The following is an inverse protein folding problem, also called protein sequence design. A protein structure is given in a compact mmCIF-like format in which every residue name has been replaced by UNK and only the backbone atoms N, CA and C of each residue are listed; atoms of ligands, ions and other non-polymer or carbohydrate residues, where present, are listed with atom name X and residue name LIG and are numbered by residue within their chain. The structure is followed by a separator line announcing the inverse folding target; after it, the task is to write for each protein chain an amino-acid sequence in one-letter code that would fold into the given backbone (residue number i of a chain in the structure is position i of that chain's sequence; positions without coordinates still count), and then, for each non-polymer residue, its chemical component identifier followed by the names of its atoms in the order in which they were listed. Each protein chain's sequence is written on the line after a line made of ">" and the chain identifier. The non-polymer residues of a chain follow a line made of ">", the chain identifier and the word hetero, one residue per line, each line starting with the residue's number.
data_IF_387449426883
#
_entry.id   IF_387449426883
#
_cell.length_a   1.000
_cell.length_b   1.000
_cell.length_c   1.000
_cell.angle_alpha   90.00
_cell.angle_beta   90.00
_cell.angle_gamma   90.00
#
_symmetry.space_group_name_H-M   'P 1'
#
loop_
_entity.id
_entity.type
_entity.pdbx_description
1 polymer ?
#
# COMPACT_ATOMS: atom_id res chain seq x y z
N UNK A 1 26.32 20.78 -20.05
CA UNK A 1 25.12 19.78 -20.22
C UNK A 1 24.26 21.30 -20.24
N UNK A 2 23.33 21.37 -21.75
CA UNK A 2 22.46 22.71 -21.36
C UNK A 2 21.33 22.18 -20.86
N UNK A 3 20.60 22.74 -20.08
CA UNK A 3 19.23 22.26 -19.30
C UNK A 3 18.69 23.59 -19.29
N UNK A 4 17.43 22.88 -20.53
CA UNK A 4 16.23 24.23 -20.67
C UNK A 4 15.09 23.44 -19.68
N UNK A 5 14.19 24.39 -19.09
CA UNK A 5 13.27 24.05 -18.49
C UNK A 5 11.94 24.56 -19.81
N UNK A 6 11.38 23.12 -19.24
CA UNK A 6 9.84 23.27 -20.67
C UNK A 6 9.04 24.04 -19.46
N UNK A 7 8.50 23.66 -18.60
CA UNK A 7 7.57 23.52 -17.48
C UNK A 7 7.97 23.27 -16.18
N UNK A 8 7.49 23.42 -14.67
CA UNK A 8 7.52 22.61 -13.67
C UNK A 8 7.81 20.98 -13.75
N UNK A 9 8.64 20.50 -13.38
CA UNK A 9 9.19 19.22 -13.01
C UNK A 9 9.36 18.53 -14.74
N UNK A 10 9.34 19.47 -15.62
CA UNK A 10 9.96 18.78 -17.12
C UNK A 10 10.89 19.75 -18.01
N UNK A 11 12.02 18.76 -17.69
CA UNK A 11 13.75 19.46 -18.41
C UNK A 11 13.74 18.98 -19.32
N UNK A 12 14.02 19.97 -20.65
CA UNK A 12 15.14 19.31 -21.43
C UNK A 12 16.55 18.65 -21.11
N UNK A 13 17.63 18.16 -20.99
CA UNK A 13 19.07 17.94 -21.40
C UNK A 13 19.35 18.14 -22.75
N UNK A 14 20.16 18.66 -22.79
CA UNK A 14 21.13 18.46 -24.25
C UNK A 14 22.57 17.98 -24.12
N UNK A 15 22.73 16.89 -24.45
CA UNK A 15 23.95 16.55 -24.30
C UNK A 15 25.13 17.34 -25.67
N UNK A 16 26.79 17.12 -25.82
CA UNK A 16 27.56 17.59 -25.74
C UNK A 16 27.26 16.60 -27.68
N UNK A 17 27.10 16.38 -28.08
CA UNK A 17 26.52 15.59 -29.67
C UNK A 17 24.91 16.43 -30.06
N UNK A 18 24.36 17.32 -29.28
CA UNK A 18 23.11 17.93 -30.07
C UNK A 18 21.95 16.86 -29.66
N UNK A 19 22.15 15.84 -29.27
CA UNK A 19 20.71 14.96 -28.50
C UNK A 19 20.25 15.24 -27.42
N UNK A 20 18.73 15.63 -26.98
CA UNK A 20 17.92 15.94 -26.47
C UNK A 20 17.15 15.11 -25.45
N UNK A 21 17.19 15.15 -24.84
CA UNK A 21 16.10 14.10 -23.27
C UNK A 21 15.55 14.86 -22.82
N UNK A 22 14.08 14.23 -22.33
CA UNK A 22 13.28 14.79 -21.09
C UNK A 22 12.78 14.16 -19.84
N UNK A 23 13.94 14.93 -19.49
CA UNK A 23 13.93 14.66 -18.19
C UNK A 23 12.28 15.01 -17.17
N UNK A 24 11.86 14.39 -16.59
CA UNK A 24 10.93 14.11 -15.35
C UNK A 24 11.21 13.88 -14.19
N UNK A 25 10.50 15.37 -13.36
CA UNK A 25 10.79 15.56 -12.01
C UNK A 25 12.48 15.29 -11.57
N UNK A 26 13.24 15.87 -12.05
CA UNK A 26 14.89 15.75 -11.94
C UNK A 26 15.08 14.28 -11.36
N UNK A 27 14.24 13.41 -11.99
CA UNK A 27 14.72 11.97 -11.45
C UNK A 27 14.17 11.69 -10.32
N UNK A 28 12.83 12.46 -9.43
CA UNK A 28 12.46 12.04 -8.41
C UNK A 28 11.20 11.65 -9.07
N UNK A 29 10.26 10.85 -7.69
CA UNK A 29 9.17 10.07 -8.01
C UNK A 29 8.04 10.70 -9.34
N UNK A 30 8.15 10.30 -10.72
CA UNK A 30 7.13 10.96 -11.41
C UNK A 30 5.54 11.13 -11.32
N UNK A 31 5.07 10.05 -10.59
CA UNK A 31 3.65 9.83 -10.16
C UNK A 31 3.30 10.96 -9.10
N UNK A 32 4.10 11.33 -8.36
CA UNK A 32 3.85 12.73 -7.22
C UNK A 32 4.69 14.12 -8.05
N UNK A 33 5.34 13.99 -8.84
CA UNK A 33 5.89 15.97 -9.29
C UNK A 33 5.59 15.85 -10.52
N UNK A 34 4.61 15.05 -11.52
CA UNK A 34 4.41 15.66 -12.44
C UNK A 34 2.42 14.77 -12.54
N UNK A 35 2.36 14.36 -11.61
CA UNK A 35 1.00 14.32 -11.43
C UNK A 35 0.17 14.33 -9.86
N UNK A 36 -0.49 13.74 -9.31
CA UNK A 36 -1.18 13.44 -8.68
C UNK A 36 -1.19 12.40 -6.97
N UNK A 37 -0.19 11.51 -7.80
CA UNK A 37 0.13 10.28 -6.97
C UNK A 37 -0.71 8.97 -7.02
N UNK A 38 -0.92 8.04 -6.03
CA UNK A 38 -2.09 7.38 -6.06
C UNK A 38 -3.75 7.87 -5.61
N UNK A 39 -4.32 7.34 -6.84
CA UNK A 39 -5.61 7.63 -6.30
C UNK A 39 -5.80 6.97 -5.18
N UNK A 40 -7.22 8.12 -4.44
CA UNK A 40 -7.71 7.77 -3.01
C UNK A 40 -8.05 6.72 -2.85
N UNK A 41 -8.62 5.64 -3.56
CA UNK A 41 -9.41 4.57 -3.06
C UNK A 41 -7.66 3.65 -2.94
N UNK A 42 -7.17 3.58 -3.43
CA UNK A 42 -5.85 2.69 -3.13
C UNK A 42 -4.84 3.34 -2.31
N UNK A 43 -4.90 4.61 -1.58
CA UNK A 43 -4.67 5.36 -0.16
C UNK A 43 -5.26 4.92 0.58
N UNK A 44 -6.60 5.34 0.32
CA UNK A 44 -7.69 4.41 1.89
C UNK A 44 -7.37 2.95 2.30
N UNK A 45 -6.80 2.27 1.29
CA UNK A 45 -6.24 0.86 2.00
C UNK A 45 -4.78 0.87 3.04
N UNK A 46 -3.89 1.82 2.39
CA UNK A 46 -2.29 2.34 2.75
C UNK A 46 -2.85 3.08 4.08
N UNK A 47 -3.53 3.98 4.59
CA UNK A 47 -4.30 4.97 5.36
C UNK A 47 -4.77 4.04 6.52
N UNK A 48 -6.00 3.06 6.21
CA UNK A 48 -6.09 2.53 7.38
C UNK A 48 -5.51 1.44 7.74
N UNK A 49 -4.09 0.75 7.13
CA UNK A 49 -2.79 0.25 7.94
C UNK A 49 -2.63 1.23 8.52
N UNK A 50 -2.29 2.05 8.51
CA UNK A 50 -1.61 3.14 9.21
C UNK A 50 -2.13 3.79 10.44
N UNK A 51 -3.70 4.15 10.21
CA UNK A 51 -4.47 4.48 11.38
C UNK A 51 -4.46 2.96 12.20
N UNK A 52 -4.29 2.20 11.65
CA UNK A 52 -4.82 0.41 12.85
C UNK A 52 -3.19 0.54 13.51
N UNK A 53 -2.31 0.97 13.02
CA UNK A 53 -0.65 0.57 13.52
C UNK A 53 -0.80 1.68 14.42
N UNK A 54 -1.35 2.95 14.32
CA UNK A 54 -1.16 4.17 15.41
C UNK A 54 -2.05 3.97 16.58
N UNK A 55 -3.05 3.38 16.28
CA UNK A 55 -4.23 2.62 17.65
C UNK A 55 -3.36 1.75 18.38
N UNK A 56 -3.01 0.65 17.37
CA UNK A 56 -2.13 -0.02 18.09
C UNK A 56 -1.28 0.37 19.54
N UNK A 57 -0.03 0.99 18.52
CA UNK A 57 1.23 1.31 19.49
C UNK A 57 0.52 2.25 20.39
N UNK A 58 -0.03 3.40 19.98
CA UNK A 58 -0.94 4.17 21.32
C UNK A 58 -1.95 3.92 22.47
N UNK A 59 -2.46 2.09 22.17
CA UNK A 59 -3.26 1.46 23.23
C UNK A 59 -2.57 0.25 23.81
N UNK A 60 -0.71 0.44 23.44
CA UNK A 60 -0.55 -0.90 23.66
C UNK A 60 1.12 -0.43 24.08
N UNK A 61 1.13 0.60 24.46
CA UNK A 61 2.74 1.32 25.11
C UNK A 61 3.79 0.61 25.55
N UNK A 62 3.68 -0.64 25.87
CA UNK A 62 4.13 -1.84 27.00
C UNK A 62 4.22 -2.96 26.05
N UNK A 63 3.28 -3.23 25.06
CA UNK A 63 3.31 -4.42 23.99
C UNK A 63 4.60 -4.53 23.71
N UNK A 64 5.73 -3.85 23.23
CA UNK A 64 6.42 -3.96 22.34
C UNK A 64 7.82 -3.41 22.00
N UNK A 65 9.11 -4.03 21.76
CA UNK A 65 10.16 -3.77 22.23
C UNK A 65 10.56 -2.91 20.96
N UNK A 66 11.88 -2.05 20.89
CA UNK A 66 12.44 -1.73 20.14
C UNK A 66 12.64 -2.26 19.20
N UNK A 67 11.56 -2.82 18.11
CA UNK A 67 12.52 -3.33 16.86
C UNK A 67 11.21 -3.30 15.44
N UNK A 68 11.36 -3.85 14.84
CA UNK A 68 10.55 -3.51 13.86
C UNK A 68 9.41 -4.92 13.78
N UNK A 69 8.21 -4.19 13.57
CA UNK A 69 7.19 -5.14 13.65
C UNK A 69 6.12 -5.27 12.31
N UNK A 70 5.20 -5.79 11.91
CA UNK A 70 4.02 -5.90 10.95
C UNK A 70 2.76 -5.95 11.76
N UNK A 71 2.09 -5.37 10.53
CA UNK A 71 0.89 -5.83 11.31
C UNK A 71 0.31 -7.05 11.21
N UNK A 72 -0.99 -7.76 12.82
CA UNK A 72 -0.82 -9.06 12.38
C UNK A 72 -2.00 -9.26 11.33
N UNK A 73 -2.24 -10.55 10.38
CA UNK A 73 -2.80 -10.96 9.79
C UNK A 73 -4.16 -10.34 9.74
N UNK A 74 -5.02 -10.69 10.69
CA UNK A 74 -6.32 -10.50 10.98
C UNK A 74 -6.42 -8.71 10.79
N UNK A 75 -5.61 -7.59 11.18
CA UNK A 75 -6.04 -6.55 10.51
C UNK A 75 -5.81 -6.31 9.29
N UNK A 76 -4.72 -7.27 8.26
CA UNK A 76 -4.47 -6.83 7.15
C UNK A 76 -5.94 -7.28 6.16
N UNK A 77 -6.25 -8.49 7.07
CA UNK A 77 -7.76 -8.88 6.22
C UNK A 77 -8.98 -7.74 6.88
N UNK A 78 -8.77 -7.61 8.05
CA UNK A 78 -9.64 -6.18 8.07
C UNK A 78 -9.95 -4.93 7.18
N UNK A 79 -8.11 -4.76 6.91
CA UNK A 79 -8.35 -3.67 5.62
C UNK A 79 -8.96 -4.29 4.29
N UNK A 80 -8.49 -5.36 4.30
CA UNK A 80 -9.41 -5.90 2.94
C UNK A 80 -10.86 -5.95 2.54
N UNK A 81 -11.40 -6.48 3.88
CA UNK A 81 -12.62 -6.38 4.22
C UNK A 81 -13.36 -5.03 4.04
N UNK A 82 -13.14 -4.37 4.91
CA UNK A 82 -13.79 -2.89 4.44
C UNK A 82 -13.76 -2.33 3.49
N UNK A 83 -12.99 -2.32 2.27
CA UNK A 83 -12.83 -2.20 0.71
C UNK A 83 -13.82 -2.86 -0.16
N UNK A 84 -14.58 -4.00 0.54
CA UNK A 84 -15.24 -4.75 -0.94
C UNK A 84 -16.36 -4.54 -0.95
N UNK A 85 -17.52 -3.67 -0.11
CA UNK A 85 -18.39 -2.98 -0.27
C UNK A 85 -18.55 -2.24 -1.52
N UNK A 86 -17.54 -0.78 -1.44
CA UNK A 86 -17.46 0.00 -2.30
C UNK A 86 -17.05 -0.66 -3.74
N UNK A 87 -16.56 -1.85 -3.63
CA UNK A 87 -16.14 -2.24 -5.39
C UNK A 87 -17.68 -3.15 -6.04
N UNK A 88 -18.40 -3.78 -4.73
CA UNK A 88 -19.36 -4.29 -4.76
C UNK A 88 -18.86 -6.09 -5.01
N UNK A 89 -17.86 -5.89 -4.18
CA UNK A 89 -17.85 -7.49 -3.74
C UNK A 89 -18.17 -8.47 -3.18
N UNK A 90 -18.74 -9.61 -3.17
CA UNK A 90 -19.47 -10.25 -2.21
C UNK A 90 -18.24 -11.26 -1.55
N UNK A 91 -18.02 -11.16 -0.36
CA UNK A 91 -17.29 -12.46 0.17
C UNK A 91 -18.18 -13.69 0.62
N UNK A 92 -18.06 -14.70 -0.26
CA UNK A 92 -18.49 -15.84 0.65
C UNK A 92 -17.93 -16.51 2.17
N UNK A 93 -18.75 -16.44 2.95
CA UNK A 93 -18.30 -17.39 4.01
C UNK A 93 -18.28 -18.86 4.08
N UNK A 94 -16.94 -19.29 4.63
CA UNK A 94 -16.99 -21.00 4.89
C UNK A 94 -18.00 -21.03 6.31
N UNK A 95 -18.11 -22.83 5.67
CA UNK A 95 -19.48 -23.25 6.48
C UNK A 95 -18.12 -23.93 7.68
N UNK A 96 -19.19 -24.35 8.99
CA UNK A 96 -17.87 -24.89 9.90
C UNK A 96 -17.31 -26.05 9.26
N UNK A 97 -17.88 -26.72 8.61
CA UNK A 97 -17.24 -28.15 8.07
C UNK A 97 -16.06 -27.57 7.34
N UNK A 98 -16.38 -26.55 6.19
CA UNK A 98 -14.80 -26.24 5.42
C UNK A 98 -14.00 -25.67 6.14
N UNK A 99 -14.09 -24.79 7.11
CA UNK A 99 -12.95 -24.26 8.26
C UNK A 99 -12.55 -25.13 8.98
N UNK A 100 -12.84 -26.24 9.53
CA UNK A 100 -12.34 -27.37 10.38
C UNK A 100 -11.19 -28.06 9.58
N UNK A 101 -11.82 -28.53 8.37
CA UNK A 101 -11.23 -29.32 7.31
C UNK A 101 -10.28 -28.48 6.76
N UNK A 102 -10.09 -27.51 6.52
CA UNK A 102 -8.54 -26.46 5.95
C UNK A 102 -7.80 -25.99 7.27
N UNK A 103 -8.57 -26.43 8.49
CA UNK A 103 -7.58 -25.82 9.87
C UNK A 103 -7.31 -24.59 10.19
N UNK A 104 -8.59 -23.71 9.66
CA UNK A 104 -8.42 -22.51 10.19
C UNK A 104 -9.74 -21.86 10.87
N UNK A 105 -10.11 -20.43 11.48
CA UNK A 105 -11.33 -19.54 12.04
C UNK A 105 -11.66 -19.33 10.91
N UNK A 106 -13.25 -19.37 11.45
CA UNK A 106 -14.21 -18.90 10.02
C UNK A 106 -14.44 -17.24 10.03
N UNK A 107 -13.93 -16.91 10.81
CA UNK A 107 -13.16 -15.27 10.69
C UNK A 107 -11.57 -15.01 10.51
N UNK A 108 -11.07 -15.96 10.05
CA UNK A 108 -9.47 -15.75 10.21
C UNK A 108 -8.75 -16.02 10.94
N UNK A 109 -7.62 -15.73 10.67
CA UNK A 109 -6.86 -16.00 9.51
C UNK A 109 -6.53 -16.57 8.42
N UNK A 110 -6.75 -15.89 7.13
CA UNK A 110 -7.27 -17.27 6.52
C UNK A 110 -5.97 -18.09 5.67
N UNK A 111 -4.67 -17.65 6.38
CA UNK A 111 -3.60 -17.75 5.68
C UNK A 111 -2.38 -17.75 6.45
N UNK A 112 -1.02 -18.81 6.25
CA UNK A 112 -0.18 -18.52 7.24
C UNK A 112 0.45 -17.58 7.54
N UNK A 113 1.63 -17.31 8.03
CA UNK A 113 2.44 -15.99 8.42
C UNK A 113 3.21 -16.64 7.26
N UNK A 114 4.13 -17.10 6.97
CA UNK A 114 4.82 -17.13 5.71
C UNK A 114 4.01 -17.02 4.07
N UNK A 115 2.89 -16.93 4.08
CA UNK A 115 1.96 -16.75 2.70
C UNK A 115 2.20 -15.37 2.10
N UNK A 116 2.68 -15.75 0.81
CA UNK A 116 3.01 -14.15 0.03
C UNK A 116 1.95 -13.64 -0.45
N UNK A 117 0.50 -13.58 -0.21
CA UNK A 117 -0.58 -12.76 -0.40
C UNK A 117 -1.69 -13.79 -0.32
#
# INVERSE_FOLDING_TARGET
>A
MNWHEVKPQVDEVEFPDGKKIILLSKGRLVNLGNAMGHPSFVMSASFSNQVLAQIEIWNNPNKYEKKVYVLPKNLDEKVAAIHLDKLGAKLTKLTKEQSDYIGVDNSGPFKPEYYRY
#
